data_IF_931813841434
#
_entry.id   IF_931813841434
#
_cell.length_a   1.000
_cell.length_b   1.000
_cell.length_c   1.000
_cell.angle_alpha   90.00
_cell.angle_beta   90.00
_cell.angle_gamma   90.00
#
_symmetry.space_group_name_H-M   'P 1'
#
loop_
_entity.id
_entity.type
_entity.pdbx_description
1 polymer ?
#
# COMPACT_ATOMS: atom_id res chain seq x y z
N UNK A 1 -35.27 23.98 -11.64
CA UNK A 1 -35.26 22.89 -12.13
C UNK A 1 -35.67 22.03 -13.40
N UNK A 2 -35.32 22.45 -14.55
CA UNK A 2 -35.39 22.32 -16.03
C UNK A 2 -33.30 21.97 -16.36
N UNK A 3 -32.98 22.51 -16.15
CA UNK A 3 -31.65 22.33 -16.13
C UNK A 3 -31.07 21.46 -15.18
N UNK A 4 -31.14 20.73 -14.60
CA UNK A 4 -30.88 19.74 -13.78
C UNK A 4 -30.91 18.51 -14.07
N UNK A 5 -32.19 17.95 -14.56
CA UNK A 5 -32.65 16.90 -15.48
C UNK A 5 -32.29 16.46 -16.59
N UNK A 6 -31.47 17.87 -17.68
CA UNK A 6 -30.86 17.69 -18.55
C UNK A 6 -29.48 17.08 -18.64
N UNK A 7 -28.67 17.43 -17.57
CA UNK A 7 -27.50 17.30 -16.73
C UNK A 7 -27.58 15.42 -16.36
N UNK A 8 -28.14 15.24 -15.36
CA UNK A 8 -28.50 13.98 -15.20
C UNK A 8 -28.64 12.72 -16.79
N UNK A 9 -29.35 13.55 -17.24
CA UNK A 9 -30.20 12.31 -19.08
C UNK A 9 -28.83 12.34 -19.66
N UNK A 10 -27.56 13.39 -19.34
CA UNK A 10 -26.62 13.03 -20.63
C UNK A 10 -25.42 12.54 -19.89
N UNK A 11 -25.11 12.06 -18.30
CA UNK A 11 -24.31 11.29 -17.58
C UNK A 11 -24.48 9.93 -17.53
N UNK A 12 -25.80 9.79 -18.03
CA UNK A 12 -26.84 8.43 -17.47
C UNK A 12 -26.26 8.20 -19.21
N UNK A 13 -26.29 8.59 -20.30
CA UNK A 13 -26.40 8.57 -21.61
C UNK A 13 -24.64 8.46 -21.57
N UNK A 14 -23.74 9.19 -21.39
CA UNK A 14 -22.72 8.74 -21.68
C UNK A 14 -22.36 7.47 -20.84
N UNK A 15 -22.24 7.31 -19.48
CA UNK A 15 -22.38 5.87 -19.14
C UNK A 15 -22.91 4.71 -20.14
N UNK A 16 -24.47 4.99 -20.90
CA UNK A 16 -24.95 3.78 -21.40
C UNK A 16 -24.15 3.82 -22.52
N UNK A 17 -23.49 4.58 -23.15
CA UNK A 17 -22.65 4.65 -24.75
C UNK A 17 -21.47 3.99 -24.04
N UNK A 18 -20.22 4.21 -23.04
CA UNK A 18 -19.48 3.95 -22.76
C UNK A 18 -19.51 2.06 -22.35
N UNK A 19 -21.12 1.75 -21.68
CA UNK A 19 -20.86 0.42 -21.81
C UNK A 19 -21.38 -0.43 -22.65
N UNK A 20 -21.82 0.20 -24.14
CA UNK A 20 -22.42 -0.44 -25.64
C UNK A 20 -21.26 -0.60 -25.87
N UNK A 21 -20.19 0.27 -26.20
CA UNK A 21 -18.65 0.25 -26.45
C UNK A 21 -17.64 -0.44 -26.02
N UNK A 22 -18.00 -0.75 -24.39
CA UNK A 22 -17.49 -2.26 -24.26
C UNK A 22 -17.52 -3.68 -24.62
N UNK A 23 -19.70 -3.75 -24.75
CA UNK A 23 -19.95 -4.82 -25.39
C UNK A 23 -19.49 -5.19 -26.45
N UNK A 24 -19.34 -4.10 -27.77
CA UNK A 24 -18.51 -4.62 -28.93
C UNK A 24 -17.39 -4.62 -29.32
N UNK A 25 -16.81 -4.58 -28.22
CA UNK A 25 -15.63 -4.69 -28.20
C UNK A 25 -15.25 -6.46 -27.80
N UNK A 26 -16.08 -7.18 -27.14
CA UNK A 26 -16.15 -8.59 -26.35
C UNK A 26 -16.39 -9.45 -27.51
N UNK A 27 -16.74 -9.28 -28.78
CA UNK A 27 -17.48 -10.22 -29.80
C UNK A 27 -16.34 -10.80 -31.08
N UNK A 28 -14.99 -11.04 -30.64
CA UNK A 28 -14.35 -11.56 -31.57
C UNK A 28 -13.46 -12.70 -30.94
N UNK A 29 -13.80 -13.62 -30.41
CA UNK A 29 -12.69 -14.76 -30.46
C UNK A 29 -13.51 -16.45 -29.72
N UNK A 30 -14.05 -17.14 -30.72
CA UNK A 30 -13.83 -18.71 -29.59
C UNK A 30 -13.56 -19.05 -29.30
N UNK A 31 -12.68 -18.40 -27.88
CA UNK A 31 -11.98 -18.88 -26.73
C UNK A 31 -12.42 -19.65 -26.02
N UNK A 32 -12.08 -21.37 -26.00
CA UNK A 32 -12.41 -22.15 -24.69
C UNK A 32 -11.91 -20.95 -23.43
N UNK A 33 -12.86 -20.96 -22.55
CA UNK A 33 -13.10 -20.85 -21.34
C UNK A 33 -11.51 -21.51 -20.55
N UNK A 34 -10.39 -20.48 -20.81
CA UNK A 34 -9.36 -21.58 -19.73
C UNK A 34 -9.32 -20.82 -18.59
N UNK A 35 -9.97 -21.52 -17.22
CA UNK A 35 -9.85 -21.49 -16.10
C UNK A 35 -8.68 -21.77 -15.14
N UNK A 36 -8.38 -20.47 -15.07
CA UNK A 36 -6.81 -20.66 -13.73
C UNK A 36 -6.96 -20.70 -12.74
N UNK A 37 -6.38 -21.25 -11.70
CA UNK A 37 -5.98 -21.08 -10.22
C UNK A 37 -5.48 -20.92 -9.61
N UNK A 38 -4.11 -20.11 -9.11
CA UNK A 38 -2.93 -19.97 -8.50
C UNK A 38 -3.31 -19.57 -7.21
N UNK A 39 -2.64 -20.19 -5.72
CA UNK A 39 -2.87 -20.53 -4.36
C UNK A 39 -1.46 -19.97 -4.02
N UNK A 40 -1.56 -19.01 -3.30
CA UNK A 40 -0.31 -18.49 -2.27
C UNK A 40 -0.53 -17.72 -1.39
N UNK A 41 0.60 -18.12 -0.25
CA UNK A 41 0.58 -17.84 1.07
C UNK A 41 1.68 -17.22 1.28
N UNK A 42 1.46 -16.49 2.66
CA UNK A 42 2.70 -15.68 3.14
C UNK A 42 2.64 -15.69 5.18
N UNK A 43 3.58 -16.46 5.20
CA UNK A 43 3.68 -16.65 6.81
C UNK A 43 4.64 -15.34 6.97
N UNK A 44 4.66 -14.93 8.11
CA UNK A 44 5.75 -13.60 8.87
C UNK A 44 5.39 -13.92 10.53
N UNK A 45 6.48 -14.24 11.22
CA UNK A 45 6.52 -14.42 12.83
C UNK A 45 7.80 -13.34 12.71
N UNK A 46 7.67 -13.14 13.68
CA UNK A 46 8.74 -12.20 14.13
C UNK A 46 8.79 -12.16 16.00
N UNK A 47 9.81 -11.80 16.55
CA UNK A 47 10.33 -11.84 17.45
C UNK A 47 11.18 -10.12 17.83
N UNK A 48 10.94 -9.53 18.47
CA UNK A 48 11.01 -8.41 18.69
C UNK A 48 11.47 -8.18 20.32
N UNK A 49 12.59 -7.32 20.62
CA UNK A 49 13.25 -6.71 21.67
C UNK A 49 13.38 -5.67 21.73
N UNK A 50 12.78 -4.73 22.88
CA UNK A 50 12.71 -3.39 23.32
C UNK A 50 14.27 -3.41 23.97
N UNK A 51 15.34 -2.88 23.68
CA UNK A 51 16.44 -2.57 24.38
C UNK A 51 16.91 -1.34 25.92
N UNK A 52 15.40 -0.71 26.08
CA UNK A 52 15.86 -0.02 26.75
C UNK A 52 14.90 -0.38 28.31
N UNK A 53 13.44 -1.24 28.00
CA UNK A 53 13.08 -1.18 29.00
C UNK A 53 13.39 -2.91 29.03
N UNK A 54 14.11 -3.50 28.10
CA UNK A 54 14.32 -5.34 28.30
C UNK A 54 13.62 -6.35 28.09
N UNK A 55 12.27 -5.05 27.73
CA UNK A 55 10.74 -6.27 27.02
C UNK A 55 10.82 -7.20 26.00
N UNK A 56 10.78 -7.90 25.60
CA UNK A 56 10.47 -8.75 24.32
C UNK A 56 9.05 -9.55 23.81
N UNK A 57 8.68 -9.37 23.07
CA UNK A 57 7.67 -10.70 22.07
C UNK A 57 7.88 -10.97 21.08
N UNK A 58 7.24 -12.56 20.89
CA UNK A 58 6.60 -12.49 19.45
C UNK A 58 5.49 -12.12 19.20
N UNK A 59 5.16 -12.50 17.84
CA UNK A 59 4.29 -11.74 16.94
C UNK A 59 4.31 -12.54 15.95
N UNK A 60 2.73 -12.97 15.51
CA UNK A 60 2.35 -13.40 14.35
C UNK A 60 2.04 -12.29 13.35
N UNK A 61 2.96 -12.14 12.26
CA UNK A 61 2.74 -10.59 11.63
C UNK A 61 1.69 -10.73 10.46
N UNK A 62 2.03 -11.94 9.94
CA UNK A 62 0.86 -11.88 8.83
C UNK A 62 0.52 -13.68 8.40
N UNK A 63 0.00 -13.99 8.40
CA UNK A 63 -0.88 -15.08 7.86
C UNK A 63 -1.42 -15.21 6.23
N UNK A 64 -1.32 -14.97 5.72
CA UNK A 64 -2.09 -14.42 4.63
C UNK A 64 -2.23 -15.59 3.28
N UNK A 65 -3.67 -15.70 2.86
CA UNK A 65 -3.66 -16.90 1.94
C UNK A 65 -4.44 -15.96 0.83
N UNK A 66 -4.08 -16.38 -0.36
CA UNK A 66 -4.82 -15.67 -1.84
C UNK A 66 -4.98 -16.80 -2.58
N UNK A 67 -5.67 -16.69 -3.36
CA UNK A 67 -6.25 -16.98 -4.71
C UNK A 67 -6.15 -16.26 -5.70
N UNK A 68 -6.01 -16.39 -7.15
CA UNK A 68 -6.24 -15.69 -7.87
C UNK A 68 -6.12 -16.15 -9.68
N UNK A 69 -6.50 -15.80 -10.43
CA UNK A 69 -6.62 -16.31 -11.63
C UNK A 69 -7.93 -15.79 -12.57
N UNK A 70 -7.69 -16.66 -13.63
CA UNK A 70 -8.45 -16.02 -15.07
C UNK A 70 -9.20 -16.83 -15.43
N UNK A 71 -10.76 -16.22 -15.45
CA UNK A 71 -11.96 -17.37 -15.94
C UNK A 71 -11.97 -17.10 -17.36
N UNK A 72 -11.71 -16.17 -17.98
CA UNK A 72 -11.19 -15.76 -19.39
C UNK A 72 -9.82 -14.96 -20.07
N UNK A 73 -9.42 -15.27 -20.97
CA UNK A 73 -8.47 -14.32 -21.03
C UNK A 73 -9.06 -12.98 -20.79
N UNK A 74 -9.82 -12.29 -20.59
CA UNK A 74 -10.21 -10.60 -20.41
C UNK A 74 -10.73 -10.58 -19.33
N UNK A 75 -10.89 -11.68 -18.44
CA UNK A 75 -11.33 -11.56 -17.24
C UNK A 75 -10.46 -12.55 -15.85
N UNK A 76 -9.67 -11.50 -14.92
CA UNK A 76 -9.42 -11.95 -13.93
C UNK A 76 -10.33 -12.00 -12.30
N UNK A 77 -9.74 -12.50 -11.56
CA UNK A 77 -9.70 -12.57 -10.18
C UNK A 77 -9.09 -12.43 -9.09
N UNK A 78 -9.21 -12.03 -7.95
CA UNK A 78 -8.28 -12.39 -6.69
C UNK A 78 -9.15 -12.03 -5.85
N UNK A 79 -8.84 -13.04 -4.71
CA UNK A 79 -9.28 -12.54 -3.04
C UNK A 79 -8.55 -13.31 -2.24
N UNK A 80 -7.75 -12.17 -1.40
CA UNK A 80 -6.93 -12.48 -0.43
C UNK A 80 -7.62 -12.36 1.08
N UNK A 81 -7.40 -13.43 2.19
CA UNK A 81 -7.53 -12.84 3.54
C UNK A 81 -6.23 -13.24 3.89
N UNK A 82 -6.38 -12.25 5.47
CA UNK A 82 -5.28 -12.74 6.54
C UNK A 82 -6.05 -13.05 8.13
N UNK A 83 -5.12 -14.25 8.49
CA UNK A 83 -5.80 -14.51 9.68
C UNK A 83 -4.78 -14.36 10.74
N UNK A 84 -4.05 -13.52 10.86
CA UNK A 84 -2.70 -13.09 11.63
C UNK A 84 -3.75 -11.69 12.78
N UNK A 85 -5.21 -11.45 13.04
CA UNK A 85 -5.13 -10.23 13.40
C UNK A 85 -6.76 -11.05 14.48
N UNK A 86 -5.99 -11.34 15.61
CA UNK A 86 -6.05 -12.34 17.20
C UNK A 86 -7.27 -12.74 17.09
N UNK A 87 -7.39 -13.84 16.45
CA UNK A 87 -8.55 -14.37 15.82
C UNK A 87 -9.88 -14.25 14.98
N UNK A 88 -9.11 -13.05 14.39
CA UNK A 88 -10.52 -12.55 13.25
C UNK A 88 -9.93 -12.65 11.89
N UNK A 89 -11.00 -13.16 10.96
CA UNK A 89 -10.32 -13.04 9.65
C UNK A 89 -10.67 -11.34 8.93
N UNK A 90 -9.89 -11.01 8.24
CA UNK A 90 -9.55 -10.11 7.56
C UNK A 90 -9.72 -10.07 6.33
N UNK A 91 -10.78 -9.97 5.24
CA UNK A 91 -10.49 -10.13 3.73
C UNK A 91 -9.57 -8.45 3.11
N UNK A 92 -8.30 -9.13 2.82
CA UNK A 92 -8.04 -7.99 2.19
C UNK A 92 -8.34 -7.70 1.01
N UNK A 93 -8.36 -9.10 -0.20
CA UNK A 93 -8.25 -8.19 -1.45
C UNK A 93 -9.75 -9.10 -1.67
N UNK A 94 -10.52 -8.72 -2.86
CA UNK A 94 -12.12 -9.15 -3.03
C UNK A 94 -12.51 -8.45 -4.08
N UNK A 95 -11.79 -8.83 -5.61
CA UNK A 95 -12.09 -7.33 -6.69
C UNK A 95 -12.12 -8.86 -8.21
N UNK A 96 -12.80 -8.31 -9.04
CA UNK A 96 -12.95 -8.72 -10.57
C UNK A 96 -12.26 -7.73 -11.26
N UNK A 97 -11.11 -8.15 -12.32
CA UNK A 97 -10.79 -7.46 -13.02
C UNK A 97 -10.89 -8.08 -14.68
N UNK A 98 -11.71 -6.74 -15.37
CA UNK A 98 -11.37 -6.84 -16.64
C UNK A 98 -10.24 -6.34 -17.69
N UNK A 99 -9.17 -6.83 -18.44
CA UNK A 99 -8.59 -6.60 -18.99
C UNK A 99 -8.66 -6.35 -20.34
N UNK A 100 -8.90 -4.98 -20.73
CA UNK A 100 -9.13 -4.48 -22.46
C UNK A 100 -8.09 -4.96 -23.34
N UNK A 101 -8.37 -4.95 -24.77
CA UNK A 101 -7.21 -4.10 -25.70
C UNK A 101 -5.85 -3.03 -25.04
N UNK A 102 -5.04 -3.33 -25.90
CA UNK A 102 -3.84 -2.36 -25.16
C UNK A 102 -3.92 -1.61 -24.17
N UNK A 103 -3.45 -3.00 -23.21
CA UNK A 103 -3.11 -2.92 -21.81
C UNK A 103 -4.01 -2.06 -20.82
N UNK A 104 -5.15 -1.55 -21.23
CA UNK A 104 -6.41 -1.20 -20.94
C UNK A 104 -6.84 -2.13 -19.52
N UNK A 105 -7.19 -2.23 -18.45
CA UNK A 105 -7.62 -2.85 -17.52
C UNK A 105 -8.87 -1.84 -16.64
N UNK A 106 -10.02 -2.59 -15.88
CA UNK A 106 -10.70 -2.26 -15.06
C UNK A 106 -10.74 -2.79 -14.21
N UNK A 107 -10.93 -2.69 -12.77
CA UNK A 107 -11.08 -3.87 -11.55
C UNK A 107 -11.97 -3.09 -10.83
N UNK A 108 -13.02 -3.91 -10.04
CA UNK A 108 -14.46 -3.09 -9.65
C UNK A 108 -13.81 -4.34 -8.28
N UNK A 109 -14.15 -3.49 -6.89
CA UNK A 109 -14.18 -4.60 -5.63
C UNK A 109 -13.37 -4.44 -4.37
N UNK A 110 -12.28 -4.82 -3.57
CA UNK A 110 -11.83 -4.45 -2.77
C UNK A 110 -10.56 -4.69 -3.33
N UNK A 111 -9.62 -3.51 -2.93
CA UNK A 111 -8.07 -3.63 -3.71
C UNK A 111 -7.44 -2.78 -2.59
N UNK A 112 -5.94 -2.96 -3.08
CA UNK A 112 -5.02 -1.84 -2.49
C UNK A 112 -5.60 -0.63 -3.64
N UNK A 113 -5.45 0.44 -2.92
CA UNK A 113 -5.58 1.67 -2.99
C UNK A 113 -4.15 2.16 -4.71
N UNK A 114 -4.31 2.56 -5.23
CA UNK A 114 -2.89 3.03 -6.33
C UNK A 114 -2.54 4.37 -5.64
N UNK A 115 -1.85 3.99 -4.33
CA UNK A 115 -1.04 5.05 -4.17
C UNK A 115 0.55 4.58 -2.81
N UNK A 116 1.85 5.70 -3.20
CA UNK A 116 2.90 5.25 -2.89
C UNK A 116 3.37 4.28 -3.39
N UNK A 117 5.13 3.74 -3.01
CA UNK A 117 5.86 2.48 -2.84
C UNK A 117 5.65 1.92 -2.04
N UNK A 118 6.33 1.73 -0.58
CA UNK A 118 6.22 0.83 0.16
C UNK A 118 4.43 0.47 0.85
N UNK A 119 3.46 1.46 1.13
CA UNK A 119 2.44 1.46 1.37
C UNK A 119 1.78 -0.14 0.53
N UNK A 120 2.00 -0.18 -1.15
CA UNK A 120 1.56 -0.84 -2.07
C UNK A 120 2.63 -1.89 -2.23
N UNK A 121 3.81 -2.16 -1.35
CA UNK A 121 4.03 -3.45 -1.21
C UNK A 121 3.70 -4.59 -0.57
N UNK A 122 3.69 -5.60 -1.50
CA UNK A 122 3.08 -6.63 -0.17
C UNK A 122 3.95 -7.37 0.63
N UNK A 123 3.75 -8.15 1.91
CA UNK A 123 4.59 -8.19 2.94
C UNK A 123 5.77 -8.83 2.36
N UNK A 124 5.53 -9.93 1.60
CA UNK A 124 6.72 -10.68 1.23
C UNK A 124 7.82 -10.35 0.37
N UNK A 125 7.23 -9.09 -0.39
CA UNK A 125 8.66 -7.70 -1.28
C UNK A 125 9.36 -7.02 0.17
N UNK A 126 8.94 -6.74 1.19
CA UNK A 126 9.59 -5.57 2.30
C UNK A 126 10.65 -5.95 2.73
N UNK A 127 11.42 -5.26 2.33
CA UNK A 127 12.61 -5.90 2.70
C UNK A 127 13.54 -5.52 4.12
N UNK A 128 12.59 -4.38 5.28
CA UNK A 128 12.39 -4.80 6.35
C UNK A 128 11.67 -5.35 7.25
N UNK A 129 12.02 -6.02 8.25
CA UNK A 129 10.85 -6.59 9.54
C UNK A 129 9.43 -5.43 9.31
N UNK A 130 9.87 -4.19 9.79
CA UNK A 130 9.07 -3.67 10.14
C UNK A 130 8.32 -2.12 8.44
N UNK A 131 7.63 -1.96 8.66
CA UNK A 131 7.22 -1.06 7.26
C UNK A 131 7.97 0.37 7.68
N UNK A 132 7.77 1.78 6.25
CA UNK A 132 8.20 2.59 7.14
C UNK A 132 7.26 3.45 7.73
N UNK A 133 7.62 4.62 7.93
CA UNK A 133 6.42 5.80 8.67
C UNK A 133 5.48 5.90 7.35
N UNK A 134 5.59 6.17 6.70
CA UNK A 134 4.61 6.15 4.91
C UNK A 134 4.13 5.19 4.91
N UNK A 135 4.47 3.94 4.83
CA UNK A 135 3.59 3.44 4.67
C UNK A 135 2.26 3.19 5.89
N UNK A 136 2.74 3.23 6.87
CA UNK A 136 1.82 2.74 7.82
C UNK A 136 0.42 4.13 8.19
N UNK A 137 1.36 5.07 7.47
CA UNK A 137 0.62 6.54 7.68
C UNK A 137 -0.37 6.90 6.63
N UNK A 138 -0.70 6.43 5.82
CA UNK A 138 -1.05 6.98 4.34
C UNK A 138 -2.26 7.03 4.41
N UNK A 139 -3.76 6.82 5.51
CA UNK A 139 -4.74 6.34 5.65
C UNK A 139 -5.27 4.71 5.29
N UNK A 140 -6.40 4.59 4.44
CA UNK A 140 -6.61 3.06 4.18
C UNK A 140 -5.50 2.65 3.32
N UNK A 141 -4.90 1.72 3.63
CA UNK A 141 -3.73 0.93 2.32
C UNK A 141 -5.23 0.18 1.39
N UNK A 142 -6.10 -0.23 2.10
CA UNK A 142 -7.19 -1.06 0.82
C UNK A 142 -8.48 -0.09 0.92
N UNK A 143 -8.90 -0.28 0.13
CA UNK A 143 -10.61 0.33 0.10
C UNK A 143 -11.33 -0.85 -1.39
N UNK A 144 -12.50 -0.45 -0.99
CA UNK A 144 -13.68 -0.73 -1.67
C UNK A 144 -14.20 0.33 -2.82
N UNK A 145 -14.26 -0.23 -4.28
CA UNK A 145 -14.03 1.03 -5.49
C UNK A 145 -13.81 0.66 -6.34
N UNK A 146 -13.22 1.03 -7.51
CA UNK A 146 -13.02 0.95 -8.84
C UNK A 146 -11.92 1.63 -9.71
N UNK A 147 -10.88 1.01 -10.17
CA UNK A 147 -10.08 1.76 -10.56
C UNK A 147 -9.70 1.24 -12.29
N UNK A 148 -9.03 2.26 -13.35
CA UNK A 148 -9.18 2.12 -14.24
C UNK A 148 -7.38 2.40 -14.94
N UNK A 149 -6.73 1.01 -14.91
CA UNK A 149 -5.18 1.10 -15.28
C UNK A 149 -5.02 1.12 -16.65
N UNK A 150 -3.56 1.52 -17.21
CA UNK A 150 -3.21 1.77 -18.32
C UNK A 150 -1.51 1.18 -18.61
N UNK A 151 -1.37 0.35 -18.91
CA UNK A 151 -0.07 -0.47 -19.17
C UNK A 151 0.31 0.07 -20.51
N UNK A 152 1.63 0.56 -20.74
CA UNK A 152 2.20 1.45 -22.01
C UNK A 152 3.34 0.07 -22.06
N UNK A 153 3.42 -0.95 -23.06
CA UNK A 153 4.65 -1.34 -23.04
C UNK A 153 5.18 -0.72 -24.18
N UNK A 154 6.53 -0.47 -24.04
CA UNK A 154 7.84 0.09 -25.00
C UNK A 154 9.02 0.27 -24.90
N UNK A 155 9.74 0.92 -25.35
CA UNK A 155 11.21 1.43 -24.63
C UNK A 155 11.08 1.99 -23.53
N UNK A 156 10.12 2.63 -22.75
CA UNK A 156 9.72 3.27 -21.44
C UNK A 156 9.01 2.54 -21.22
N UNK A 157 8.50 1.63 -20.23
CA UNK A 157 7.38 1.22 -20.01
C UNK A 157 6.71 2.29 -18.97
N UNK A 158 5.43 2.68 -18.95
CA UNK A 158 4.52 3.18 -17.97
C UNK A 158 3.47 2.55 -17.50
N UNK A 159 3.27 2.83 -16.19
CA UNK A 159 1.93 2.29 -15.84
C UNK A 159 1.19 3.41 -15.53
N UNK A 160 0.10 3.75 -15.36
CA UNK A 160 -0.89 4.37 -14.92
C UNK A 160 -2.16 3.85 -14.73
N UNK A 161 -2.37 4.43 -13.08
CA UNK A 161 -4.04 3.44 -12.03
C UNK A 161 -4.53 4.86 -11.68
N UNK A 162 -5.54 5.25 -11.71
CA UNK A 162 -6.38 5.82 -11.10
C UNK A 162 -7.99 5.19 -10.62
N UNK A 163 -8.47 5.77 -9.40
CA UNK A 163 -9.75 4.87 -8.66
C UNK A 163 -10.74 5.70 -8.21
N UNK A 164 -11.71 5.35 -7.98
CA UNK A 164 -12.36 6.39 -7.06
C UNK A 164 -13.05 4.99 -5.60
N UNK A 165 -13.20 5.40 -4.56
CA UNK A 165 -13.10 4.33 -3.54
C UNK A 165 -14.00 5.05 -2.61
N UNK A 166 -14.81 4.12 -1.77
CA UNK A 166 -15.98 4.66 -0.89
C UNK A 166 -15.60 5.44 0.59
N UNK A 167 -13.98 4.96 1.12
CA UNK A 167 -13.31 5.49 2.29
C UNK A 167 -13.59 4.51 3.73
N UNK A 168 -14.92 3.37 3.14
CA UNK A 168 -15.04 2.37 4.70
C UNK A 168 -13.58 1.27 5.04
N UNK A 169 -12.71 1.54 3.74
CA UNK A 169 -11.51 0.99 4.07
C UNK A 169 -11.93 -0.62 3.85
N UNK A 170 -11.37 -1.78 5.33
CA UNK A 170 -11.88 -2.72 5.22
C UNK A 170 -12.85 -3.17 5.78
N UNK A 171 -13.70 -2.15 6.85
CA UNK A 171 -14.80 -2.16 7.34
C UNK A 171 -16.35 -2.06 6.85
N UNK A 172 -17.15 -2.40 7.59
CA UNK A 172 -18.35 -1.31 7.56
C UNK A 172 -19.03 -1.09 6.24
N UNK A 173 -18.15 -1.91 5.20
CA UNK A 173 -18.87 -1.65 3.66
C UNK A 173 -20.15 -2.31 3.39
N UNK A 174 -20.81 -2.68 4.33
CA UNK A 174 -22.76 -2.81 4.05
C UNK A 174 -23.07 -1.42 5.07
N UNK A 175 -24.19 -1.09 3.78
CA UNK A 175 -25.03 0.02 4.30
C UNK A 175 -24.09 1.76 4.24
N UNK A 176 -22.73 1.41 4.21
CA UNK A 176 -21.87 2.55 3.71
C UNK A 176 -22.21 3.44 2.27
N UNK A 177 -23.16 4.39 3.02
CA UNK A 177 -23.68 5.24 2.08
C UNK A 177 -23.04 6.63 2.34
N UNK A 178 -22.08 7.30 0.80
CA UNK A 178 -21.09 8.21 1.12
C UNK A 178 -21.62 9.25 0.18
N UNK A 179 -21.65 10.56 0.21
CA UNK A 179 -21.72 11.23 -0.57
C UNK A 179 -20.31 11.92 -1.44
N UNK A 180 -18.92 11.87 -0.20
CA UNK A 180 -17.54 12.23 -0.12
C UNK A 180 -17.17 10.76 -1.10
N UNK A 181 -16.89 10.98 -2.02
CA UNK A 181 -16.15 10.18 -2.62
C UNK A 181 -14.46 10.36 -2.76
N UNK A 182 -13.74 8.90 -1.77
CA UNK A 182 -12.13 9.28 -2.55
C UNK A 182 -11.47 8.76 -3.25
N UNK A 183 -10.74 9.48 -3.87
CA UNK A 183 -9.77 9.18 -5.21
C UNK A 183 -8.36 9.11 -5.07
N UNK A 184 -7.77 8.14 -5.85
CA UNK A 184 -6.51 7.93 -5.84
C UNK A 184 -5.88 7.91 -7.29
N UNK A 185 -4.79 8.59 -7.83
CA UNK A 185 -4.18 8.50 -9.17
C UNK A 185 -2.33 7.87 -8.50
N UNK A 186 -2.10 7.16 -9.44
CA UNK A 186 -0.43 6.99 -9.47
C UNK A 186 -0.37 6.63 -10.87
N UNK A 187 1.01 6.98 -11.15
CA UNK A 187 1.75 6.78 -12.08
C UNK A 187 3.26 6.41 -11.79
N UNK A 188 3.58 5.49 -12.79
CA UNK A 188 4.69 4.52 -12.70
C UNK A 188 5.68 4.52 -14.07
N UNK A 189 6.82 4.92 -13.80
CA UNK A 189 7.97 4.96 -15.29
C UNK A 189 8.77 4.19 -14.67
N UNK A 190 9.14 3.11 -15.97
CA UNK A 190 10.46 2.29 -15.35
C UNK A 190 11.71 2.34 -16.59
N UNK A 191 12.42 2.54 -16.21
CA UNK A 191 13.09 2.91 -17.41
C UNK A 191 14.28 1.51 -17.53
N UNK A 192 14.73 1.75 -18.47
CA UNK A 192 15.87 0.34 -19.22
C UNK A 192 16.57 -0.37 -18.30
N UNK A 193 17.26 0.61 -17.80
CA UNK A 193 18.57 0.89 -16.96
C UNK A 193 18.24 0.31 -15.07
N UNK A 194 16.72 -0.30 -14.96
CA UNK A 194 16.47 -0.51 -13.57
C UNK A 194 16.41 0.50 -12.47
N UNK A 195 15.98 1.48 -12.95
CA UNK A 195 15.58 3.00 -12.56
C UNK A 195 14.14 3.26 -13.14
N UNK A 196 13.32 3.36 -11.57
CA UNK A 196 11.94 3.75 -11.38
C UNK A 196 11.38 4.92 -11.00
N UNK A 197 10.67 5.90 -11.34
CA UNK A 197 9.99 7.01 -10.93
C UNK A 197 8.26 6.58 -10.63
N UNK A 198 8.07 6.58 -9.47
CA UNK A 198 6.58 6.87 -9.02
C UNK A 198 6.03 8.03 -8.86
N UNK A 199 4.70 8.90 -9.62
CA UNK A 199 4.12 9.90 -8.67
C UNK A 199 2.80 9.33 -8.65
N UNK A 200 2.25 9.47 -7.22
CA UNK A 200 1.21 9.45 -7.06
C UNK A 200 0.12 10.68 -5.95
N UNK A 201 -0.93 10.61 -6.07
CA UNK A 201 -2.07 11.65 -4.93
C UNK A 201 -3.27 11.31 -4.78
N UNK A 202 -3.42 10.73 -3.55
CA UNK A 202 -4.61 10.46 -2.82
C UNK A 202 -5.60 11.33 -2.27
N UNK A 203 -6.67 11.58 -2.16
CA UNK A 203 -7.34 12.04 -1.19
C UNK A 203 -8.51 11.11 -0.37
N UNK A 204 -8.53 11.16 0.86
CA UNK A 204 -9.48 10.77 1.88
C UNK A 204 -10.24 11.85 2.50
N UNK A 205 -11.06 11.35 3.11
CA UNK A 205 -11.94 12.32 4.06
C UNK A 205 -12.53 11.23 5.47
N UNK A 206 -11.89 11.33 6.50
CA UNK A 206 -12.00 10.03 7.57
C UNK A 206 -13.06 10.63 8.14
N UNK A 207 -13.30 11.87 8.28
CA UNK A 207 -14.51 12.47 9.17
C UNK A 207 -14.68 13.58 8.26
N UNK A 208 -14.47 14.60 8.95
CA UNK A 208 -14.92 15.77 8.57
C UNK A 208 -14.04 16.79 7.82
N UNK A 209 -13.15 16.41 7.99
CA UNK A 209 -11.25 17.12 7.16
C UNK A 209 -11.15 16.48 5.67
N UNK A 210 -11.29 16.93 4.61
CA UNK A 210 -10.14 16.44 3.70
C UNK A 210 -9.24 16.41 3.72
N UNK A 211 -8.32 15.05 3.18
CA UNK A 211 -6.98 14.75 3.40
C UNK A 211 -6.65 14.70 2.34
N UNK A 212 -5.95 15.43 1.37
CA UNK A 212 -4.87 15.58 0.46
C UNK A 212 -3.35 15.33 0.40
N UNK A 213 -3.26 14.10 -0.47
CA UNK A 213 -1.57 13.43 0.03
C UNK A 213 -1.24 12.98 -1.24
N UNK A 214 0.18 13.63 -1.85
CA UNK A 214 0.93 13.51 -2.43
C UNK A 214 2.08 13.14 -2.57
N UNK A 215 2.84 12.23 -3.38
CA UNK A 215 3.78 11.55 -2.87
C UNK A 215 4.72 11.18 -4.22
N UNK A 216 6.08 11.56 -4.20
CA UNK A 216 7.26 10.98 -4.85
C UNK A 216 7.97 9.99 -4.75
N UNK A 217 8.05 8.90 -5.41
CA UNK A 217 9.08 7.80 -4.88
C UNK A 217 9.60 7.29 -6.21
N UNK A 218 10.96 7.19 -5.87
CA UNK A 218 11.90 6.44 -6.91
C UNK A 218 12.99 5.38 -6.28
N UNK A 219 13.37 4.28 -7.35
CA UNK A 219 13.93 3.30 -6.91
C UNK A 219 15.45 3.28 -8.26
N UNK A 220 16.10 2.57 -7.90
CA UNK A 220 17.18 1.43 -8.97
C UNK A 220 17.15 0.24 -8.46
N UNK A 221 16.90 -0.66 -9.17
CA UNK A 221 16.98 -2.12 -8.94
C UNK A 221 17.42 -2.38 -10.14
N UNK A 222 18.95 -2.71 -9.55
CA UNK A 222 20.22 -3.39 -10.70
C UNK A 222 21.55 -4.16 -10.21
N UNK A 223 22.19 -5.18 -10.57
CA UNK A 223 23.14 -5.75 -10.46
C UNK A 223 23.65 -6.13 -8.82
N UNK A 224 22.16 -6.30 -8.34
CA UNK A 224 22.18 -7.06 -6.88
C UNK A 224 21.85 -5.24 -6.01
N UNK A 225 21.98 -4.65 -6.58
CA UNK A 225 21.48 -3.25 -5.57
C UNK A 225 20.08 -2.75 -5.62
N UNK A 226 19.48 -2.53 -4.62
CA UNK A 226 17.99 -1.59 -4.48
C UNK A 226 18.41 -0.49 -3.73
N UNK A 227 18.15 0.71 -4.65
CA UNK A 227 18.12 1.98 -3.83
C UNK A 227 16.88 2.35 -3.97
N UNK A 228 16.86 2.71 -2.97
CA UNK A 228 14.91 3.68 -2.75
C UNK A 228 14.53 4.55 -1.99
N UNK A 229 14.02 5.74 -2.58
CA UNK A 229 13.21 7.24 -1.53
C UNK A 229 12.12 7.11 -2.18
N UNK A 230 11.48 7.75 -0.86
CA UNK A 230 10.44 8.06 -0.96
C UNK A 230 9.63 9.33 -0.16
N UNK A 231 8.93 10.40 -0.53
CA UNK A 231 8.49 11.56 0.12
C UNK A 231 7.23 11.81 0.04
N UNK A 232 6.10 11.93 0.63
CA UNK A 232 5.24 12.03 1.28
C UNK A 232 4.80 13.67 1.83
N UNK A 233 4.00 14.23 0.76
CA UNK A 233 3.30 15.49 1.17
C UNK A 233 1.80 15.40 1.84
N UNK A 234 1.34 15.84 3.23
CA UNK A 234 0.09 15.55 3.60
C UNK A 234 -0.50 16.86 3.69
N UNK A 235 -1.73 17.60 3.31
CA UNK A 235 -2.15 18.88 3.37
C UNK A 235 -3.77 18.34 4.16
N UNK A 236 -4.11 18.91 4.90
CA UNK A 236 -5.50 19.21 5.56
C UNK A 236 -6.64 20.13 5.06
N UNK A 237 -7.44 20.21 4.90
CA UNK A 237 -8.45 21.62 3.85
C UNK A 237 -8.52 22.09 4.82
N UNK A 238 -8.67 23.19 4.83
CA UNK A 238 -8.51 24.34 6.06
C UNK A 238 -8.08 24.78 6.80
N UNK A 239 -6.69 24.34 6.47
CA UNK A 239 -5.40 24.23 7.47
C UNK A 239 -6.10 23.69 9.16
N UNK A 240 -6.90 22.94 9.35
CA UNK A 240 -7.32 21.98 10.32
C UNK A 240 -6.38 21.80 10.75
N UNK A 241 -4.98 21.13 10.66
CA UNK A 241 -4.00 21.03 10.76
C UNK A 241 -2.39 21.02 10.41
N UNK A 242 -1.27 21.21 10.57
CA UNK A 242 -0.02 21.68 9.99
C UNK A 242 -0.18 20.40 9.16
N UNK A 243 0.84 21.05 7.89
CA UNK A 243 1.31 19.76 6.66
C UNK A 243 1.81 18.83 6.87
N UNK A 244 2.06 18.10 6.32
CA UNK A 244 2.67 16.76 6.96
C UNK A 244 3.67 16.40 5.96
N UNK A 245 5.28 16.16 6.34
CA UNK A 245 6.01 15.83 5.74
C UNK A 245 6.57 14.36 6.39
N UNK A 246 6.56 13.34 5.57
CA UNK A 246 7.48 12.23 5.81
C UNK A 246 8.65 11.97 4.37
N UNK A 247 9.19 11.15 4.82
CA UNK A 247 10.16 10.88 3.84
C UNK A 247 11.18 9.27 3.97
N UNK A 248 11.14 8.55 3.56
CA UNK A 248 11.25 7.03 3.39
C UNK A 248 12.95 6.76 2.75
N UNK A 249 14.01 6.06 2.64
CA UNK A 249 15.22 6.18 1.77
C UNK A 249 15.80 5.01 2.73
N UNK A 250 16.09 4.38 1.54
CA UNK A 250 17.19 2.63 1.97
C UNK A 250 17.71 1.90 0.75
N UNK A 251 18.96 1.49 1.21
CA UNK A 251 19.04 0.68 0.46
C UNK A 251 19.86 -0.58 0.73
N UNK A 252 20.12 -1.40 -0.15
CA UNK A 252 20.64 -3.00 0.06
C UNK A 252 20.95 -3.33 -1.03
N UNK A 253 22.25 -4.79 -0.45
CA UNK A 253 22.63 -5.27 -1.37
C UNK A 253 22.96 -6.98 -1.13
N UNK A 254 22.46 -7.06 -2.53
CA UNK A 254 22.26 -9.31 -2.73
C UNK A 254 23.62 -9.86 -3.07
N UNK A 255 24.43 -10.25 -1.94
CA UNK A 255 25.44 -11.12 -1.87
C UNK A 255 24.89 -12.32 -2.37
N UNK A 256 25.41 -13.09 -3.24
CA UNK A 256 25.10 -14.45 -3.52
C UNK A 256 26.35 -15.31 -2.71
N UNK A 257 25.38 -16.32 -2.07
CA UNK A 257 26.28 -17.42 -1.46
C UNK A 257 26.70 -18.63 -2.02
N UNK A 258 27.34 -19.56 -2.52
CA UNK A 258 27.24 -20.19 -3.36
C UNK A 258 27.46 -21.50 -2.99
N UNK A 259 28.04 -21.93 -1.16
CA UNK A 259 27.63 -23.10 -0.48
C UNK A 259 27.06 -23.14 0.48
N UNK A 260 26.16 -24.07 1.37
CA UNK A 260 25.84 -23.72 2.47
C UNK A 260 24.43 -23.83 2.36
N UNK A 261 23.08 -23.18 3.51
CA UNK A 261 21.99 -23.59 3.57
C UNK A 261 21.62 -22.09 2.90
N UNK A 262 22.77 -20.90 3.50
CA UNK A 262 22.25 -19.27 3.10
C UNK A 262 22.05 -19.46 1.49
N UNK A 263 21.69 -18.43 1.01
CA UNK A 263 21.64 -18.82 -0.58
C UNK A 263 22.11 -17.05 -1.23
N UNK A 264 21.81 -16.36 -0.18
CA UNK A 264 21.83 -14.79 -0.17
C UNK A 264 22.30 -14.32 1.40
N UNK A 265 22.89 -13.17 1.30
CA UNK A 265 23.27 -12.36 2.33
C UNK A 265 22.85 -10.69 2.16
N UNK A 266 21.65 -10.33 2.64
CA UNK A 266 21.47 -8.96 1.91
C UNK A 266 21.66 -7.92 3.09
N UNK A 267 23.41 -7.40 3.15
CA UNK A 267 23.11 -6.08 4.33
C UNK A 267 22.40 -4.60 3.35
N UNK A 268 21.21 -4.28 4.39
CA UNK A 268 20.29 -3.13 4.25
C UNK A 268 20.46 -1.65 5.28
N UNK A 269 20.06 -0.93 5.14
CA UNK A 269 20.13 0.22 5.74
C UNK A 269 18.76 1.10 5.19
N UNK A 270 18.34 1.64 6.51
CA UNK A 270 16.96 2.73 5.92
C UNK A 270 17.14 3.63 6.55
N UNK A 271 17.00 4.95 6.89
CA UNK A 271 16.42 6.26 7.19
C UNK A 271 14.51 6.55 6.86
N UNK A 272 14.24 6.73 7.78
CA UNK A 272 12.66 7.31 7.45
C UNK A 272 12.41 8.22 8.51
N UNK A 273 11.61 9.20 8.46
CA UNK A 273 11.12 10.53 8.81
C UNK A 273 9.82 10.91 8.77
N UNK A 274 9.23 11.42 10.02
CA UNK A 274 7.91 11.86 10.10
C UNK A 274 7.74 12.76 10.39
N UNK A 275 7.23 14.02 10.28
CA UNK A 275 6.81 15.18 11.11
C UNK A 275 5.68 15.05 12.04
N UNK A 276 5.10 15.69 13.06
CA UNK A 276 3.76 16.00 13.67
C UNK A 276 2.51 15.08 12.55
N UNK A 277 1.33 14.55 13.54
CA UNK A 277 0.27 13.54 12.19
C UNK A 277 -0.89 13.39 12.67
N UNK A 278 -2.09 13.94 11.95
CA UNK A 278 -3.57 13.59 12.31
C UNK A 278 -3.70 12.47 11.36
N UNK A 279 -4.43 11.25 11.41
CA UNK A 279 -5.11 10.69 10.81
C UNK A 279 -6.75 11.12 10.45
N UNK A 280 -6.91 12.36 10.82
CA UNK A 280 -8.11 13.29 10.35
C UNK A 280 -9.46 12.76 11.47
N UNK A 281 -9.32 12.38 12.83
CA UNK A 281 -10.23 12.13 13.29
C UNK A 281 -9.96 13.28 14.24
N UNK A 282 -11.41 13.86 14.56
CA UNK A 282 -11.72 14.99 15.20
C UNK A 282 -11.85 15.15 16.47
N UNK A 283 -11.63 15.87 17.44
CA UNK A 283 -12.24 16.18 19.03
C UNK A 283 -12.72 17.46 19.11
N UNK A 284 -13.91 17.32 20.02
CA UNK A 284 -14.75 18.46 20.66
C UNK A 284 -14.32 18.73 21.71
N UNK A 285 -14.01 20.01 22.03
CA UNK A 285 -13.29 20.50 23.55
C UNK A 285 -14.73 20.66 24.19
N UNK A 286 -14.80 19.80 25.15
CA UNK A 286 -15.85 19.90 25.93
C UNK A 286 -16.08 21.45 26.98
N UNK A 287 -15.69 22.05 26.69
CA UNK A 287 -15.62 23.29 27.57
C UNK A 287 -16.12 24.63 26.47
N UNK A 288 -15.30 24.33 25.67
CA UNK A 288 -15.53 25.39 24.32
C UNK A 288 -16.49 24.96 22.85
N UNK A 289 -16.81 23.59 22.76
CA UNK A 289 -17.14 22.98 21.72
C UNK A 289 -16.44 23.22 20.96
N UNK A 290 -15.00 23.51 20.59
CA UNK A 290 -14.71 23.86 19.37
C UNK A 290 -13.77 22.21 19.26
N UNK A 291 -14.23 22.35 17.76
CA UNK A 291 -13.47 20.68 17.23
C UNK A 291 -12.29 20.94 16.52
N UNK A 292 -11.51 20.42 16.83
CA UNK A 292 -9.81 20.12 16.23
C UNK A 292 -9.28 18.60 15.35
N UNK A 293 -8.75 18.98 14.79
CA UNK A 293 -8.37 17.42 14.99
C UNK A 293 -7.19 17.24 16.03
N UNK A 294 -7.07 15.53 16.33
CA UNK A 294 -6.30 15.34 17.17
C UNK A 294 -5.15 14.60 16.44
N UNK A 295 -3.62 15.12 17.31
CA UNK A 295 -2.54 15.06 16.93
C UNK A 295 -2.42 13.14 17.42
N UNK A 296 -2.23 12.19 16.32
CA UNK A 296 -2.42 10.71 16.54
C UNK A 296 -0.72 10.43 16.82
N UNK A 297 0.23 11.06 15.96
CA UNK A 297 2.01 10.50 16.26
C UNK A 297 2.54 11.88 16.47
N UNK A 298 3.41 12.10 17.06
CA UNK A 298 4.83 12.83 17.14
C UNK A 298 5.05 12.78 16.28
N UNK A 299 6.09 13.83 15.83
CA UNK A 299 7.07 13.86 15.09
C UNK A 299 8.17 13.31 15.33
N UNK A 300 9.36 12.15 14.46
CA UNK A 300 9.57 11.46 14.97
C UNK A 300 10.74 10.77 13.76
N UNK A 301 11.67 10.49 14.02
CA UNK A 301 12.74 9.69 12.83
C UNK A 301 13.43 8.58 13.29
N UNK A 302 13.62 7.63 12.35
CA UNK A 302 14.21 6.20 12.64
C UNK A 302 15.43 5.96 12.05
N UNK A 303 16.59 5.48 12.41
CA UNK A 303 17.34 4.66 11.65
C UNK A 303 17.20 3.45 11.73
N UNK A 304 17.02 2.27 10.52
CA UNK A 304 17.08 0.89 10.85
C UNK A 304 18.39 0.40 10.44
N UNK A 305 19.23 -0.15 10.45
CA UNK A 305 20.24 -1.36 9.88
C UNK A 305 20.21 -2.44 10.46
N UNK A 306 20.32 -3.29 9.45
CA UNK A 306 20.30 -4.52 9.42
C UNK A 306 21.11 -5.68 8.34
N UNK A 307 20.67 -7.11 8.28
CA UNK A 307 21.05 -8.47 7.53
C UNK A 307 19.61 -8.86 7.19
N UNK A 308 19.29 -9.49 5.85
CA UNK A 308 18.16 -10.60 5.46
C UNK A 308 19.61 -11.72 4.83
N UNK A 309 19.07 -12.78 6.12
CA UNK A 309 19.14 -14.28 5.18
C UNK A 309 18.56 -15.15 4.21
N UNK A 310 18.70 -15.07 3.01
CA UNK A 310 17.69 -15.91 2.12
C UNK A 310 18.28 -17.11 2.06
N UNK A 311 17.29 -18.46 2.50
CA UNK A 311 17.54 -19.55 1.94
C UNK A 311 17.36 -20.18 0.64
N UNK A 312 16.82 -19.34 0.05
CA UNK A 312 16.63 -19.56 -1.51
C UNK A 312 16.51 -18.37 -1.80
N UNK A 313 16.11 -17.91 -3.17
CA UNK A 313 16.16 -16.09 -3.44
C UNK A 313 15.40 -15.27 -2.53
N UNK A 314 16.01 -14.31 -2.47
CA UNK A 314 15.22 -13.36 -1.75
C UNK A 314 13.84 -12.53 -1.95
N UNK A 315 12.91 -12.59 -0.50
CA UNK A 315 11.40 -12.67 -0.74
C UNK A 315 10.75 -13.88 -0.58
N UNK A 316 12.03 -14.89 -0.59
CA UNK A 316 10.62 -16.48 -0.71
C UNK A 316 11.00 -16.79 0.49
N UNK A 317 12.20 -17.47 1.12
CA UNK A 317 12.04 -17.92 2.55
C UNK A 317 13.07 -16.83 3.32
N UNK A 318 13.20 -16.37 4.10
CA UNK A 318 14.27 -14.82 4.48
C UNK A 318 14.44 -15.41 6.21
N UNK A 319 14.96 -14.74 6.68
CA UNK A 319 15.59 -14.63 7.97
C UNK A 319 15.85 -13.12 7.78
N UNK A 320 15.23 -12.01 8.51
CA UNK A 320 15.46 -10.69 8.88
C UNK A 320 16.21 -10.22 10.23
N UNK A 321 16.97 -9.62 10.20
CA UNK A 321 17.61 -9.39 11.71
C UNK A 321 17.71 -8.04 11.57
N UNK A 322 17.27 -6.58 12.28
CA UNK A 322 17.15 -5.75 12.20
C UNK A 322 17.29 -4.96 13.57
N UNK A 323 17.79 -3.66 13.51
CA UNK A 323 18.16 -3.20 14.81
C UNK A 323 17.44 -1.64 14.43
N UNK A 324 16.66 -1.24 14.97
CA UNK A 324 15.67 -0.15 14.70
C UNK A 324 15.90 1.00 15.90
N UNK A 325 16.77 2.47 15.59
CA UNK A 325 17.10 3.14 16.53
C UNK A 325 16.11 4.39 16.27
N UNK A 326 15.65 4.99 17.17
CA UNK A 326 14.30 5.99 17.57
C UNK A 326 14.84 7.23 17.59
N UNK A 327 14.34 8.32 17.18
CA UNK A 327 14.51 9.53 17.56
C UNK A 327 13.66 10.53 17.59
N UNK A 328 12.80 10.74 19.24
CA UNK A 328 11.91 11.89 19.60
C UNK A 328 12.21 13.41 20.05
N UNK A 329 11.48 14.24 19.64
CA UNK A 329 11.54 15.28 20.01
C UNK A 329 11.45 15.47 21.70
N UNK A 330 11.70 16.35 22.59
CA UNK A 330 12.69 15.88 24.15
C UNK A 330 11.57 15.98 24.89
N UNK A 331 9.80 16.29 24.72
CA UNK A 331 8.48 16.19 24.84
C UNK A 331 7.78 14.54 24.72
N UNK A 332 8.47 13.85 23.99
CA UNK A 332 7.87 12.90 23.27
C UNK A 332 7.15 11.28 24.04
N UNK A 333 6.11 11.08 24.05
CA UNK A 333 6.26 9.91 25.42
C UNK A 333 5.61 8.74 24.15
N UNK A 334 6.93 7.94 23.17
CA UNK A 334 6.65 7.16 22.43
C UNK A 334 5.96 5.83 23.12
N UNK A 335 5.19 4.84 22.56
CA UNK A 335 4.54 3.59 22.80
C UNK A 335 5.80 2.55 22.84
N UNK A 336 6.23 1.54 23.46
CA UNK A 336 7.22 0.51 23.87
C UNK A 336 7.40 -0.19 22.69
N UNK A 337 6.67 0.04 21.41
CA UNK A 337 6.71 -0.84 19.97
C UNK A 337 6.86 -0.09 19.50
N UNK A 338 7.34 1.54 19.98
CA UNK A 338 7.76 2.77 18.99
C UNK A 338 9.23 3.15 19.62
N UNK A 339 9.88 2.32 20.26
CA UNK A 339 11.32 2.78 20.69
C UNK A 339 12.01 1.85 20.28
N UNK A 340 13.66 2.22 20.36
CA UNK A 340 14.76 1.55 20.23
C UNK A 340 14.54 -0.39 20.58
N UNK A 341 14.59 -0.75 19.12
CA UNK A 341 14.67 -2.40 19.51
C UNK A 341 15.35 -3.11 18.66
N UNK A 342 15.66 -4.31 18.91
CA UNK A 342 16.01 -5.64 17.85
C UNK A 342 14.69 -6.40 17.17
N UNK A 343 14.89 -6.84 16.14
CA UNK A 343 13.49 -7.59 15.41
C UNK A 343 14.35 -8.53 14.43
N UNK A 344 13.63 -9.60 15.41
CA UNK A 344 14.21 -11.32 14.33
C UNK A 344 13.07 -11.69 13.94
N UNK A 345 12.76 -11.69 12.21
CA UNK A 345 11.69 -12.11 11.38
C UNK A 345 11.99 -13.08 10.62
N UNK A 346 10.76 -14.23 10.46
CA UNK A 346 10.95 -15.49 9.61
C UNK A 346 9.75 -15.00 8.91
N UNK A 347 10.15 -14.66 7.58
CA UNK A 347 9.16 -15.03 6.17
C UNK A 347 9.47 -16.13 5.29
N UNK A 348 8.35 -16.57 5.26
CA UNK A 348 7.77 -17.57 3.90
C UNK A 348 6.72 -17.41 2.68
N UNK A 349 7.26 -17.76 1.38
CA UNK A 349 5.97 -17.12 0.79
C UNK A 349 6.22 -18.61 -0.20
N UNK A 350 4.78 -18.83 -0.79
CA UNK A 350 4.51 -19.96 -1.70
C UNK A 350 3.47 -19.33 -2.43
#
# INVERSE_FOLDING_TARGET
MRMLKLSQKRTCLAATMALTCLCTMAQTEKTTPTVTTNIHGTLRGKYEYQTEEGEGRFEVRNARISIDGNILPIWSYKAEIDLSDEGQIKMLDAYARLRLQKGLQFTIGQMRVPFTIDAHRSPHLQYFANRSFIAKQVGNVRDVGATLGYNVNGAVPLKLEAGLFNGSGLTDQKDFWTSNINFSAKAQIMLPNGFNVTLSTQKIKPEDVNIMMYDFGTYYHANGWHIEAEYLYKHYAHDAFDNVHAFDGFMSYDIPIRKGAIKYVTPLVRYDYMSDHSDGISYEDEETGVKSLVKTDCQRSRLTGGVTLSLNKPFLSDIRINYEKYFYPHDASPKTSEKDKIVVEFMTHF
#
